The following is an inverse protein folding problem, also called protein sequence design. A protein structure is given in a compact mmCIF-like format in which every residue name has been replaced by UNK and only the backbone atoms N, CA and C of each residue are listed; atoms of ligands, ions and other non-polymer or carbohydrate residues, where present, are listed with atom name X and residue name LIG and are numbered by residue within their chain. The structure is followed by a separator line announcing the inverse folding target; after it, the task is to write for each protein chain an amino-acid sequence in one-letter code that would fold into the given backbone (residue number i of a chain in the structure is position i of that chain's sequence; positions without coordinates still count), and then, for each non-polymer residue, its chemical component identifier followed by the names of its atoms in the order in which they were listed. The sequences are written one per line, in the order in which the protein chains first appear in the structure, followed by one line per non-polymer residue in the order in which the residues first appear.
data_IF_385800502724
#
_entry.id   IF_385800502724
#
_cell.length_a   1.000
_cell.length_b   1.000
_cell.length_c   1.000
_cell.angle_alpha   90.00
_cell.angle_beta   90.00
_cell.angle_gamma   90.00
#
_symmetry.space_group_name_H-M   'P 1'
#
loop_
_entity.id
_entity.type
_entity.pdbx_description
1 polymer ?
#
# COMPACT_ATOMS: atom_id res chain seq x y z
N UNK A 1 8.39 16.55 -11.26
CA UNK A 1 7.57 16.61 -10.11
C UNK A 1 6.33 16.73 -11.19
N UNK A 2 4.99 15.83 -10.71
CA UNK A 2 3.72 16.30 -11.25
C UNK A 2 2.77 18.22 -10.50
N UNK A 3 2.69 18.20 -11.35
CA UNK A 3 1.54 19.44 -11.15
C UNK A 3 0.13 18.92 -10.75
N UNK A 4 -0.29 18.71 -9.91
CA UNK A 4 -1.36 18.33 -9.39
C UNK A 4 -2.40 19.42 -8.93
N UNK A 5 -3.68 19.11 -9.34
CA UNK A 5 -4.50 19.78 -8.92
C UNK A 5 -5.00 19.47 -7.68
N UNK A 6 -6.14 20.24 -6.65
CA UNK A 6 -5.97 19.81 -5.89
C UNK A 6 -7.43 18.94 -5.64
N UNK A 7 -7.88 18.54 -6.90
CA UNK A 7 -8.44 17.64 -6.36
C UNK A 7 -7.90 15.91 -6.48
N UNK A 8 -6.87 15.99 -7.53
CA UNK A 8 -5.78 15.12 -8.16
C UNK A 8 -4.72 14.37 -6.81
N UNK A 9 -4.76 15.92 -5.91
CA UNK A 9 -3.87 15.79 -4.52
C UNK A 9 -4.56 15.10 -3.54
N UNK A 10 -6.38 15.43 -3.58
CA UNK A 10 -6.78 14.57 -2.40
C UNK A 10 -6.82 13.69 -2.82
N UNK A 11 -6.96 12.62 -3.83
CA UNK A 11 -7.43 11.31 -4.47
C UNK A 11 -6.01 10.60 -4.21
N UNK A 12 -4.74 11.36 -4.70
CA UNK A 12 -3.56 10.59 -4.17
C UNK A 12 -3.38 10.47 -2.88
N UNK A 13 -3.72 11.45 -1.77
CA UNK A 13 -3.51 11.06 -0.68
C UNK A 13 -4.57 10.42 0.04
N UNK A 14 -5.51 9.79 -0.70
CA UNK A 14 -7.18 8.90 0.12
C UNK A 14 -6.24 7.64 -0.71
N UNK A 15 -5.03 7.49 -1.63
CA UNK A 15 -4.75 6.58 -2.11
C UNK A 15 -3.50 5.94 -1.52
N UNK A 16 -2.50 6.82 -1.31
CA UNK A 16 -1.71 6.29 -0.18
C UNK A 16 -1.88 5.80 0.78
N UNK A 17 -3.19 6.69 1.95
CA UNK A 17 -3.64 6.32 3.33
C UNK A 17 -4.37 4.39 3.20
N UNK A 18 -4.89 4.81 1.96
CA UNK A 18 -5.35 2.66 1.80
C UNK A 18 -4.39 1.92 1.12
N UNK A 19 -3.19 2.50 0.83
CA UNK A 19 -2.01 1.49 0.67
C UNK A 19 -1.59 1.12 2.27
N UNK A 20 -1.38 2.07 2.41
CA UNK A 20 -0.72 2.00 3.70
C UNK A 20 -1.40 1.00 5.33
N UNK A 21 -3.08 1.08 4.85
CA UNK A 21 -4.03 0.25 5.50
C UNK A 21 -3.75 -1.17 5.57
N UNK A 22 -4.00 -1.15 3.81
CA UNK A 22 -3.78 -2.45 2.78
C UNK A 22 -2.45 -3.14 3.60
N UNK A 23 -1.10 -2.40 3.78
CA UNK A 23 -0.13 -3.22 4.00
C UNK A 23 -0.26 -3.80 5.15
N UNK A 24 -0.61 -2.75 6.22
CA UNK A 24 -1.08 -3.38 7.81
C UNK A 24 -1.48 -4.44 8.11
N UNK A 25 -3.05 -4.38 7.11
CA UNK A 25 -3.57 -6.02 7.54
C UNK A 25 -2.90 -7.04 6.70
N UNK A 26 -2.63 -6.59 5.43
CA UNK A 26 -1.90 -8.21 5.22
C UNK A 26 -0.54 -8.44 6.11
N UNK A 27 0.52 -7.72 6.04
CA UNK A 27 1.11 -8.13 7.32
C UNK A 27 0.72 -9.07 8.95
N UNK A 28 -0.55 -8.48 9.15
CA UNK A 28 -1.09 -9.21 10.43
C UNK A 28 -2.07 -10.55 9.91
N UNK A 29 -2.47 -10.44 8.35
CA UNK A 29 -2.95 -12.34 8.34
C UNK A 29 -2.03 -12.79 7.81
N UNK A 30 -0.54 -12.18 7.22
CA UNK A 30 0.40 -13.09 7.09
C UNK A 30 0.84 -13.68 8.69
N UNK A 31 0.85 -13.06 9.52
CA UNK A 31 1.37 -13.81 11.03
C UNK A 31 0.76 -14.63 11.31
N UNK A 32 -1.13 -14.05 10.98
CA UNK A 32 -1.98 -15.06 11.59
C UNK A 32 -2.24 -16.40 10.78
N UNK A 33 -1.69 -15.72 9.19
CA UNK A 33 -2.04 -17.72 8.40
C UNK A 33 -0.67 -18.73 9.00
N UNK A 34 -1.21 -19.87 8.90
CA UNK A 34 -1.25 -21.25 9.27
C UNK A 34 -0.15 -21.72 7.96
N UNK A 35 -1.08 -21.77 7.01
CA UNK A 35 -0.49 -22.00 5.93
C UNK A 35 0.38 -21.33 5.00
N UNK A 36 1.80 -21.88 4.60
CA UNK A 36 2.85 -21.05 4.38
C UNK A 36 2.30 -20.37 2.63
N UNK A 37 1.62 -21.32 2.16
CA UNK A 37 1.63 -20.56 0.82
C UNK A 37 0.66 -19.63 0.98
N UNK A 38 0.28 -19.81 1.94
CA UNK A 38 -1.18 -18.40 1.81
C UNK A 38 -0.57 -17.28 2.88
N UNK A 39 0.85 -17.68 3.80
CA UNK A 39 1.27 -16.94 4.54
C UNK A 39 2.19 -16.41 2.97
N UNK A 40 3.20 -16.68 2.54
CA UNK A 40 4.01 -16.26 1.08
C UNK A 40 2.61 -15.25 0.58
N UNK A 41 1.78 -15.46 0.39
CA UNK A 41 1.09 -14.55 -0.57
C UNK A 41 0.21 -13.46 0.37
N UNK A 42 0.56 -13.32 1.54
CA UNK A 42 0.16 -12.22 1.81
C UNK A 42 1.47 -11.26 2.51
N UNK A 43 2.64 -11.83 2.05
CA UNK A 43 3.31 -11.16 2.02
C UNK A 43 4.34 -10.85 1.11
N UNK A 44 3.59 -10.95 0.00
CA UNK A 44 4.06 -10.66 -0.89
C UNK A 44 2.86 -9.83 -1.76
N UNK A 45 1.33 -9.76 -1.02
CA UNK A 45 1.12 -9.32 -1.46
C UNK A 45 0.94 -7.46 0.09
N UNK A 46 1.75 -7.46 0.85
CA UNK A 46 1.79 -6.24 1.47
C UNK A 46 3.12 -5.91 0.93
N UNK A 47 3.91 -6.47 0.28
CA UNK A 47 5.23 -6.13 0.32
C UNK A 47 4.84 -4.82 -0.96
N UNK A 48 4.03 -5.22 -2.05
CA UNK A 48 3.32 -4.79 -3.44
C UNK A 48 2.35 -3.75 -2.60
N UNK A 49 1.96 -3.57 -1.83
CA UNK A 49 1.27 -2.72 -0.89
C UNK A 49 2.22 -1.43 -0.98
N UNK A 50 2.99 -1.74 -0.16
CA UNK A 50 4.37 -1.06 -0.05
C UNK A 50 5.26 -0.11 -0.68
N UNK A 51 5.31 -1.05 -1.65
CA UNK A 51 6.07 -0.55 -3.01
C UNK A 51 5.14 0.46 -3.54
N UNK A 52 3.91 -0.04 -4.17
CA UNK A 52 2.65 1.22 -4.35
C UNK A 52 2.83 2.32 -3.67
N UNK A 53 2.63 2.59 -2.41
CA UNK A 53 2.16 3.79 -1.43
C UNK A 53 3.75 4.22 -1.69
N UNK A 54 4.80 3.67 -1.77
CA UNK A 54 6.36 4.41 -1.98
C UNK A 54 6.26 5.46 -3.11
N UNK A 55 5.69 4.77 -4.45
CA UNK A 55 5.91 5.10 -5.81
C UNK A 55 4.63 6.66 -5.38
N UNK A 56 3.38 6.10 -5.07
CA UNK A 56 2.47 7.57 -5.02
C UNK A 56 3.48 8.49 -4.42
N UNK A 57 3.82 8.08 -3.36
CA UNK A 57 4.29 9.41 -2.15
C UNK A 57 5.46 10.29 -3.50
N UNK A 58 5.72 9.88 -4.24
CA UNK A 58 7.10 10.46 -5.04
C UNK A 58 5.85 11.65 -5.66
N UNK A 59 4.79 11.52 -5.66
CA UNK A 59 4.17 12.70 -6.75
C UNK A 59 3.68 13.45 -5.61
N UNK A 60 3.72 13.44 -4.62
CA UNK A 60 3.84 14.70 -3.23
C UNK A 60 4.46 16.05 -3.24
N UNK A 61 5.98 15.51 -3.75
CA UNK A 61 7.14 16.05 -3.52
C UNK A 61 7.56 17.40 -5.14
#
# INVERSE_FOLDING_TARGET
MADLNQLELQHLRHLIGAHEIAYQKLNTFSSQAVDPQIKQLFNKSAQEALNTKQKLMTFLN
#
